data_IF_809012797902
#
_entry.id   IF_809012797902
#
_cell.length_a   1.000
_cell.length_b   1.000
_cell.length_c   1.000
_cell.angle_alpha   90.00
_cell.angle_beta   90.00
_cell.angle_gamma   90.00
#
_symmetry.space_group_name_H-M   'P 1'
#
loop_
_entity.id
_entity.type
_entity.pdbx_description
1 polymer ?
#
# COMPACT_ATOMS: atom_id res chain seq x y z
N UNK A 1 -35.01 -25.36 70.86
CA UNK A 1 -35.32 -25.93 72.34
C UNK A 1 -34.07 -24.76 72.84
N UNK A 2 -34.34 -24.05 73.82
CA UNK A 2 -32.97 -23.03 74.57
C UNK A 2 -32.95 -23.73 75.90
N UNK A 3 -31.70 -24.10 75.51
CA UNK A 3 -30.77 -24.41 77.39
C UNK A 3 -30.20 -23.81 78.01
N UNK A 4 -30.42 -23.49 79.16
CA UNK A 4 -29.86 -22.94 80.28
C UNK A 4 -28.46 -23.44 81.23
N UNK A 5 -27.50 -23.12 80.90
CA UNK A 5 -26.38 -23.57 81.81
C UNK A 5 -26.33 -23.01 82.99
N UNK A 6 -26.25 -23.16 84.12
CA UNK A 6 -26.39 -22.65 85.48
C UNK A 6 -24.85 -23.09 85.86
N UNK A 7 -23.76 -21.80 86.42
CA UNK A 7 -22.60 -22.31 86.82
C UNK A 7 -22.86 -21.28 87.60
N UNK A 8 -21.66 -21.39 89.01
CA UNK A 8 -21.08 -20.14 90.12
C UNK A 8 -20.03 -19.99 90.18
N UNK A 9 -19.88 -18.73 89.71
CA UNK A 9 -18.19 -18.14 89.64
C UNK A 9 -17.69 -16.84 90.61
N UNK A 10 -16.63 -16.81 90.86
CA UNK A 10 -16.33 -15.92 92.05
C UNK A 10 -15.37 -15.14 91.23
N UNK A 11 -16.10 -13.72 92.26
CA UNK A 11 -14.77 -12.61 91.50
C UNK A 11 -13.76 -12.82 91.89
N UNK A 12 -13.68 -12.76 93.27
CA UNK A 12 -11.74 -12.74 93.73
C UNK A 12 -10.80 -13.74 93.44
N UNK A 13 -11.52 -14.35 92.83
CA UNK A 13 -10.49 -15.62 92.32
C UNK A 13 -10.47 -16.89 92.75
N UNK A 14 -10.92 -17.45 94.31
CA UNK A 14 -10.79 -18.59 94.79
C UNK A 14 -9.97 -19.54 93.79
N UNK A 15 -8.74 -20.11 94.34
CA UNK A 15 -7.51 -21.12 93.96
C UNK A 15 -8.42 -22.46 94.48
N UNK A 16 -9.39 -22.77 95.59
CA UNK A 16 -10.34 -23.74 95.97
C UNK A 16 -10.89 -24.37 94.99
N UNK A 17 -11.49 -23.64 94.18
CA UNK A 17 -13.01 -24.08 93.38
C UNK A 17 -12.85 -24.48 92.19
N UNK A 18 -13.26 -25.76 91.88
CA UNK A 18 -13.01 -26.72 90.45
C UNK A 18 -13.38 -25.83 89.65
N UNK A 19 -13.37 -24.96 88.46
CA UNK A 19 -13.56 -24.57 86.99
C UNK A 19 -15.23 -25.25 86.83
N UNK A 20 -16.18 -24.70 86.52
CA UNK A 20 -17.35 -25.08 86.50
C UNK A 20 -17.41 -25.39 84.79
N UNK A 21 -17.83 -26.44 83.90
CA UNK A 21 -17.72 -26.88 82.80
C UNK A 21 -19.10 -26.74 82.21
N UNK A 22 -19.19 -25.60 81.19
CA UNK A 22 -19.82 -25.54 80.12
C UNK A 22 -19.93 -26.75 78.91
N UNK A 23 -20.90 -27.30 78.10
CA UNK A 23 -20.42 -27.95 77.07
C UNK A 23 -21.71 -27.50 75.76
N UNK A 24 -21.05 -27.06 74.77
CA UNK A 24 -22.31 -26.00 73.90
C UNK A 24 -22.14 -26.98 72.72
N UNK A 25 -22.84 -26.85 71.63
CA UNK A 25 -21.91 -27.69 70.37
C UNK A 25 -21.85 -26.35 69.21
N UNK A 26 -20.87 -26.54 68.46
CA UNK A 26 -20.47 -25.11 67.12
C UNK A 26 -22.07 -25.05 66.20
N UNK A 27 -22.21 -23.81 66.32
CA UNK A 27 -23.23 -23.41 65.62
C UNK A 27 -24.85 -23.50 66.33
N UNK A 28 -24.75 -23.87 67.66
CA UNK A 28 -25.84 -23.38 68.31
C UNK A 28 -26.03 -21.64 68.71
N UNK A 29 -26.49 -21.09 67.75
CA UNK A 29 -26.33 -19.62 68.29
C UNK A 29 -27.90 -19.20 68.68
N UNK A 30 -27.81 -18.64 69.21
CA UNK A 30 -29.05 -17.99 70.48
C UNK A 30 -29.68 -18.98 70.92
N UNK A 31 -29.70 -20.04 71.07
CA UNK A 31 -30.12 -21.29 71.82
C UNK A 31 -29.31 -21.70 73.25
N UNK A 32 -27.86 -21.60 73.30
CA UNK A 32 -27.58 -21.50 74.92
C UNK A 32 -26.88 -20.57 75.56
N UNK A 33 -27.71 -20.40 76.65
CA UNK A 33 -27.39 -19.21 77.41
C UNK A 33 -26.55 -19.88 78.58
N UNK A 34 -25.61 -19.07 78.90
CA UNK A 34 -25.23 -19.48 80.35
C UNK A 34 -25.19 -18.31 81.30
N UNK A 35 -25.88 -19.07 82.41
CA UNK A 35 -26.03 -18.19 83.44
C UNK A 35 -25.32 -18.38 85.11
N UNK A 36 -24.53 -17.27 85.33
CA UNK A 36 -23.39 -17.66 86.69
C UNK A 36 -24.17 -16.83 87.27
N UNK A 37 -23.93 -17.52 88.57
CA UNK A 37 -24.41 -16.93 89.85
C UNK A 37 -22.66 -16.05 90.62
N UNK A 38 -22.79 -14.76 90.79
CA UNK A 38 -21.93 -14.19 91.27
C UNK A 38 -21.44 -14.21 92.83
N UNK A 39 -20.05 -14.83 93.05
CA UNK A 39 -20.19 -14.59 94.77
C UNK A 39 -19.07 -14.13 94.61
N UNK A 40 -18.62 -13.62 95.98
CA UNK A 40 -17.60 -13.05 96.54
C UNK A 40 -17.32 -13.84 98.14
N UNK A 41 -16.43 -14.30 98.16
CA UNK A 41 -15.85 -15.15 98.71
C UNK A 41 -16.80 -16.20 99.79
N UNK A 42 -17.90 -16.98 98.99
CA UNK A 42 -18.95 -17.90 99.04
C UNK A 42 -20.09 -16.97 99.59
N UNK A 43 -20.55 -15.48 99.70
CA UNK A 43 -21.49 -14.88 99.76
C UNK A 43 -22.05 -14.43 98.51
N UNK A 44 -23.27 -14.36 98.19
CA UNK A 44 -23.68 -13.88 96.70
C UNK A 44 -23.47 -12.12 96.23
N UNK A 45 -22.95 -12.01 95.57
CA UNK A 45 -22.37 -10.90 94.90
C UNK A 45 -23.32 -10.39 93.93
N UNK A 46 -23.59 -8.76 94.09
CA UNK A 46 -24.52 -8.39 93.52
C UNK A 46 -24.29 -6.39 92.90
N UNK A 47 -23.45 -7.21 91.97
CA UNK A 47 -23.36 -5.90 91.01
C UNK A 47 -23.81 -4.84 90.66
N UNK A 48 -23.70 -3.34 91.51
CA UNK A 48 -24.44 -2.35 91.21
C UNK A 48 -23.84 -1.06 90.05
N UNK A 49 -24.34 -0.99 88.81
CA UNK A 49 -24.45 0.03 87.98
C UNK A 49 -23.47 -0.49 87.14
N UNK A 50 -22.88 -1.67 87.08
CA UNK A 50 -21.66 -2.18 86.60
C UNK A 50 -22.70 -3.03 85.21
N UNK A 51 -21.97 -2.97 83.87
CA UNK A 51 -22.76 -3.46 82.60
C UNK A 51 -21.47 -5.09 82.71
N UNK A 52 -21.83 -6.27 81.66
CA UNK A 52 -21.46 -7.14 81.45
C UNK A 52 -21.10 -7.90 80.31
N UNK A 53 -19.89 -7.81 80.00
CA UNK A 53 -19.30 -8.81 78.71
C UNK A 53 -19.03 -10.39 78.92
N UNK A 54 -19.37 -11.81 78.18
CA UNK A 54 -18.33 -12.74 78.50
C UNK A 54 -17.47 -12.21 77.29
N UNK A 55 -16.22 -12.93 77.91
CA UNK A 55 -14.88 -12.96 77.06
C UNK A 55 -14.80 -14.36 76.68
N UNK A 56 -14.48 -14.71 75.72
CA UNK A 56 -13.94 -15.72 75.20
C UNK A 56 -12.74 -15.99 74.55
N UNK A 57 -11.56 -16.64 74.61
CA UNK A 57 -10.51 -17.26 74.08
C UNK A 57 -10.62 -18.77 73.28
N UNK A 58 -11.02 -18.77 72.04
CA UNK A 58 -11.41 -19.81 71.64
C UNK A 58 -10.22 -21.03 71.14
N UNK A 59 -10.34 -22.36 71.41
CA UNK A 59 -9.46 -22.78 70.99
C UNK A 59 -8.31 -22.77 69.48
N UNK A 60 -8.85 -22.27 68.36
CA UNK A 60 -8.31 -21.63 67.56
C UNK A 60 -7.20 -20.35 67.51
N UNK A 61 -7.42 -19.66 68.66
CA UNK A 61 -6.87 -18.63 69.00
C UNK A 61 -7.55 -17.27 68.61
N UNK A 62 -9.22 -17.24 68.21
CA UNK A 62 -9.82 -16.16 67.83
C UNK A 62 -10.65 -15.93 69.26
N UNK A 63 -10.88 -14.80 68.87
CA UNK A 63 -11.50 -13.87 70.67
C UNK A 63 -13.23 -13.79 69.98
N UNK A 64 -14.01 -14.07 71.06
CA UNK A 64 -15.09 -13.33 70.94
C UNK A 64 -15.63 -12.69 72.69
N UNK A 65 -16.28 -11.18 71.83
CA UNK A 65 -16.58 -10.79 73.18
C UNK A 65 -18.11 -10.66 72.87
N UNK A 66 -19.28 -11.19 73.68
CA UNK A 66 -20.50 -11.56 74.15
C UNK A 66 -20.87 -10.49 74.88
N UNK A 67 -22.36 -9.79 74.56
CA UNK A 67 -22.88 -9.07 75.72
C UNK A 67 -23.31 -9.72 76.49
N UNK A 68 -23.47 -9.25 78.02
CA UNK A 68 -23.90 -10.10 79.11
C UNK A 68 -24.76 -9.58 79.86
N UNK A 69 -25.92 -10.01 80.41
CA UNK A 69 -26.80 -9.05 81.16
C UNK A 69 -26.46 -9.54 83.01
N UNK A 70 -26.68 -8.50 83.82
CA UNK A 70 -26.71 -8.14 85.24
C UNK A 70 -28.18 -8.37 85.89
N UNK A 71 -28.55 -9.31 86.37
CA UNK A 71 -29.64 -9.01 87.28
C UNK A 71 -29.91 -9.66 88.51
N UNK A 72 -29.93 -8.49 89.45
CA UNK A 72 -29.13 -9.46 90.97
C UNK A 72 -27.52 -9.81 90.98
N UNK A 73 -27.49 -11.12 91.68
CA UNK A 73 -26.41 -11.55 91.92
C UNK A 73 -26.33 -12.41 90.61
N UNK A 74 -26.76 -12.26 89.12
CA UNK A 74 -26.79 -13.00 88.20
C UNK A 74 -26.05 -12.55 87.01
N UNK A 75 -25.01 -12.76 86.10
CA UNK A 75 -24.74 -12.37 84.87
C UNK A 75 -25.03 -14.01 84.30
N UNK A 76 -25.96 -13.46 82.72
CA UNK A 76 -26.33 -14.11 82.08
C UNK A 76 -25.83 -13.61 80.22
N UNK A 77 -25.31 -14.73 79.72
CA UNK A 77 -25.10 -14.79 78.43
C UNK A 77 -25.56 -15.54 77.61
N UNK A 78 -26.54 -14.98 76.78
CA UNK A 78 -26.99 -15.86 75.52
C UNK A 78 -25.96 -16.21 74.29
N UNK A 79 -25.37 -17.17 74.09
CA UNK A 79 -24.32 -17.39 73.06
C UNK A 79 -24.40 -16.79 71.46
N UNK A 80 -23.95 -15.81 71.47
CA UNK A 80 -23.76 -15.63 69.83
C UNK A 80 -23.14 -16.58 68.98
N UNK A 81 -23.47 -16.52 67.44
CA UNK A 81 -22.46 -17.02 66.69
C UNK A 81 -20.58 -17.33 66.55
N UNK A 82 -20.98 -15.89 66.97
CA UNK A 82 -18.96 -15.62 67.20
C UNK A 82 -18.66 -16.31 68.42
N UNK A 83 -19.30 -17.05 69.24
CA UNK A 83 -18.86 -17.84 70.63
C UNK A 83 -18.44 -19.33 70.26
N UNK A 84 -19.94 -19.83 69.41
CA UNK A 84 -19.23 -20.87 68.90
C UNK A 84 -19.40 -21.47 67.83
N UNK A 85 -18.45 -20.35 67.28
CA UNK A 85 -18.02 -20.31 65.57
C UNK A 85 -17.07 -21.64 65.51
N UNK A 86 -16.33 -22.13 66.39
CA UNK A 86 -15.01 -23.09 66.46
C UNK A 86 -15.05 -24.20 67.28
N UNK A 87 -15.22 -25.15 67.01
CA UNK A 87 -15.39 -26.30 67.90
C UNK A 87 -13.35 -26.57 68.38
N UNK A 88 -13.84 -26.81 69.78
CA UNK A 88 -12.93 -27.38 70.66
C UNK A 88 -12.87 -27.01 72.38
N UNK A 89 -12.10 -26.93 73.52
CA UNK A 89 -11.88 -25.83 74.28
C UNK A 89 -11.17 -24.92 74.31
N UNK A 90 -12.38 -23.77 74.70
CA UNK A 90 -11.64 -22.48 74.95
C UNK A 90 -10.37 -22.54 75.67
N UNK A 91 -9.23 -21.64 75.70
CA UNK A 91 -8.50 -21.75 76.21
C UNK A 91 -8.68 -20.42 77.27
N UNK A 92 -9.81 -19.44 77.15
CA UNK A 92 -10.03 -18.96 78.32
C UNK A 92 -11.59 -18.48 78.34
N UNK A 93 -12.37 -19.03 78.90
CA UNK A 93 -13.80 -18.03 78.95
C UNK A 93 -14.41 -17.20 80.67
N UNK A 94 -14.57 -16.03 80.21
CA UNK A 94 -14.67 -15.38 81.59
C UNK A 94 -15.40 -14.09 81.86
N UNK A 95 -16.01 -13.81 82.66
CA UNK A 95 -17.29 -12.70 82.33
C UNK A 95 -16.08 -11.58 83.06
N UNK A 96 -16.10 -10.39 82.52
CA UNK A 96 -16.07 -9.26 82.75
C UNK A 96 -17.15 -8.28 82.75
N UNK A 97 -17.12 -7.93 84.59
CA UNK A 97 -17.73 -6.60 84.62
C UNK A 97 -17.36 -5.07 84.02
N UNK A 98 -17.84 -4.20 83.84
CA UNK A 98 -17.32 -2.61 83.64
C UNK A 98 -17.96 -1.65 84.28
N UNK A 99 -17.53 -1.00 84.76
CA UNK A 99 -18.23 0.60 85.45
C UNK A 99 -17.62 1.63 83.97
N UNK A 100 -19.01 1.88 83.26
CA UNK A 100 -18.94 2.28 82.25
C UNK A 100 -18.11 2.22 80.66
N UNK A 101 -16.94 2.84 80.55
CA UNK A 101 -15.83 1.99 79.66
C UNK A 101 -14.33 0.91 80.07
N UNK A 102 -14.55 1.64 81.63
CA UNK A 102 -13.47 0.88 82.79
C UNK A 102 -14.01 -0.60 82.91
N UNK A 103 -12.72 -1.38 82.85
CA UNK A 103 -12.91 -2.69 83.31
C UNK A 103 -12.51 -2.17 84.89
N UNK A 104 -13.76 -3.32 85.55
CA UNK A 104 -13.43 -2.87 87.08
C UNK A 104 -13.44 -4.08 87.23
N UNK A 105 -13.92 -4.70 87.36
CA UNK A 105 -14.13 -6.97 87.97
C UNK A 105 -13.97 -7.46 86.82
N UNK A 106 -13.53 -8.57 87.01
CA UNK A 106 -13.72 -9.72 86.26
C UNK A 106 -13.88 -11.20 87.29
N UNK A 107 -14.81 -12.39 86.83
CA UNK A 107 -14.92 -13.30 87.35
C UNK A 107 -13.53 -14.30 87.51
N UNK A 108 -13.31 -15.44 87.67
CA UNK A 108 -12.83 -16.35 87.52
C UNK A 108 -12.71 -17.28 86.28
N UNK A 109 -12.43 -17.82 85.48
CA UNK A 109 -11.93 -18.79 84.23
C UNK A 109 -13.15 -20.30 84.44
N UNK A 110 -14.05 -20.21 83.37
CA UNK A 110 -14.47 -21.66 83.84
C UNK A 110 -13.92 -22.20 82.42
N UNK A 111 -14.88 -23.70 82.15
CA UNK A 111 -13.81 -24.48 81.21
C UNK A 111 -15.67 -24.38 80.00
N UNK A 112 -15.03 -23.52 78.49
CA UNK A 112 -16.34 -23.91 77.96
C UNK A 112 -15.70 -24.63 77.02
N UNK A 113 -16.59 -25.60 76.49
CA UNK A 113 -16.11 -26.70 75.75
C UNK A 113 -16.97 -26.72 74.68
N UNK A 114 -16.82 -26.53 73.26
CA UNK A 114 -17.44 -26.09 71.83
C UNK A 114 -17.55 -28.10 71.35
N UNK A 115 -18.15 -28.51 71.24
CA UNK A 115 -18.20 -30.07 70.39
C UNK A 115 -18.47 -29.47 68.64
N UNK A 116 -17.36 -30.16 67.72
CA UNK A 116 -17.78 -29.82 66.66
C UNK A 116 -19.31 -30.67 65.99
N UNK A 117 -20.03 -29.43 65.48
CA UNK A 117 -21.00 -30.04 64.50
C UNK A 117 -20.89 -30.66 63.34
N UNK A 118 -21.63 -31.59 62.85
CA UNK A 118 -21.51 -32.19 61.46
C UNK A 118 -21.96 -31.27 60.59
N UNK A 119 -22.59 -29.99 60.78
CA UNK A 119 -23.57 -29.25 60.08
C UNK A 119 -22.69 -28.21 60.90
N UNK A 120 -21.98 -27.20 60.65
CA UNK A 120 -21.83 -25.56 60.93
C UNK A 120 -21.94 -24.52 60.07
N UNK A 121 -21.77 -24.93 59.01
CA UNK A 121 -22.23 -23.79 57.85
C UNK A 121 -23.58 -23.78 57.69
N UNK A 122 -24.24 -22.35 58.00
CA UNK A 122 -25.40 -21.99 57.55
C UNK A 122 -25.45 -22.86 56.13
N UNK A 123 -26.37 -23.85 55.49
CA UNK A 123 -26.64 -24.63 54.49
C UNK A 123 -26.49 -23.12 53.51
N UNK A 124 -27.37 -22.31 53.56
CA UNK A 124 -27.22 -20.97 52.76
C UNK A 124 -25.58 -20.09 52.23
N UNK A 125 -24.75 -20.40 52.59
CA UNK A 125 -23.17 -19.92 53.15
C UNK A 125 -22.37 -20.81 52.87
N UNK A 126 -22.20 -21.91 52.67
CA UNK A 126 -21.03 -22.49 52.21
C UNK A 126 -21.00 -23.86 51.10
N UNK A 127 -22.99 -23.88 50.81
CA UNK A 127 -22.81 -24.46 49.44
C UNK A 127 -23.02 -23.79 48.71
N UNK A 128 -22.64 -22.81 47.89
CA UNK A 128 -22.61 -22.48 46.54
C UNK A 128 -22.63 -23.69 45.90
N UNK A 129 -23.84 -24.16 45.97
CA UNK A 129 -23.94 -25.31 44.82
C UNK A 129 -22.97 -26.12 43.50
N UNK A 130 -22.74 -27.06 43.86
CA UNK A 130 -22.06 -27.86 42.66
C UNK A 130 -22.49 -27.34 41.35
N UNK A 131 -24.01 -27.65 41.32
CA UNK A 131 -24.76 -27.43 40.33
C UNK A 131 -24.46 -25.56 40.00
N UNK A 132 -24.67 -24.98 40.88
CA UNK A 132 -24.24 -23.28 40.50
C UNK A 132 -22.97 -23.26 40.10
N UNK A 133 -21.99 -23.97 40.52
CA UNK A 133 -20.83 -23.98 39.62
C UNK A 133 -20.58 -24.63 38.39
N UNK A 134 -21.32 -25.84 38.23
CA UNK A 134 -21.59 -26.10 36.63
C UNK A 134 -22.53 -25.54 35.96
N UNK A 135 -23.51 -24.62 36.01
CA UNK A 135 -23.77 -23.32 35.42
C UNK A 135 -22.95 -22.66 34.87
N UNK A 136 -22.26 -21.98 36.00
CA UNK A 136 -21.31 -20.72 36.03
C UNK A 136 -20.22 -21.69 34.97
N UNK A 137 -19.94 -22.79 34.88
CA UNK A 137 -18.81 -23.30 33.83
C UNK A 137 -19.45 -23.06 32.44
N UNK A 138 -20.67 -23.88 32.74
CA UNK A 138 -21.58 -24.10 31.01
C UNK A 138 -21.49 -22.85 30.37
N UNK A 139 -22.14 -21.51 31.48
CA UNK A 139 -22.23 -20.62 30.72
C UNK A 139 -20.88 -19.81 30.19
N UNK A 140 -19.55 -19.91 31.01
CA UNK A 140 -18.56 -19.70 30.61
C UNK A 140 -18.22 -20.04 28.98
N UNK A 141 -18.28 -21.59 29.09
CA UNK A 141 -17.68 -22.35 28.00
C UNK A 141 -18.95 -22.01 26.83
N UNK A 142 -20.15 -21.74 26.96
CA UNK A 142 -21.17 -21.26 26.16
C UNK A 142 -20.77 -19.90 25.17
N UNK A 143 -20.34 -18.86 26.31
CA UNK A 143 -20.19 -17.36 26.43
C UNK A 143 -18.38 -17.80 25.09
N UNK A 144 -17.83 -18.49 25.67
CA UNK A 144 -16.37 -18.53 24.59
C UNK A 144 -16.69 -19.08 23.40
N UNK A 145 -17.96 -20.47 23.34
CA UNK A 145 -17.81 -21.42 22.11
C UNK A 145 -18.63 -20.28 21.26
N UNK A 146 -19.70 -19.27 21.33
CA UNK A 146 -20.06 -17.99 20.92
C UNK A 146 -19.21 -17.23 20.11
N UNK A 147 -18.18 -17.00 21.30
CA UNK A 147 -16.93 -15.68 20.51
C UNK A 147 -16.17 -16.55 19.60
N UNK A 148 -16.17 -17.84 19.79
CA UNK A 148 -14.84 -18.46 18.68
C UNK A 148 -15.73 -18.51 17.10
N UNK A 149 -16.95 -18.65 17.91
CA UNK A 149 -18.08 -18.73 16.05
C UNK A 149 -17.85 -17.49 15.37
N UNK A 150 -18.13 -16.80 16.50
CA UNK A 150 -18.10 -15.22 15.94
C UNK A 150 -16.61 -14.82 14.86
N UNK A 151 -15.54 -14.56 16.07
CA UNK A 151 -14.64 -14.89 15.40
C UNK A 151 -13.64 -15.29 14.54
N UNK A 152 -14.60 -17.15 14.26
CA UNK A 152 -14.26 -17.91 12.69
C UNK A 152 -14.85 -17.40 11.75
N UNK A 153 -16.09 -16.98 11.81
CA UNK A 153 -16.68 -16.27 10.64
C UNK A 153 -16.60 -15.10 10.44
N UNK A 154 -15.67 -14.13 11.24
CA UNK A 154 -15.47 -12.69 10.74
C UNK A 154 -14.09 -13.26 9.71
N UNK A 155 -13.06 -14.14 10.46
CA UNK A 155 -11.79 -14.76 9.71
C UNK A 155 -12.30 -15.05 8.35
N UNK A 156 -13.33 -16.16 8.42
CA UNK A 156 -13.96 -17.08 6.98
C UNK A 156 -14.32 -15.46 6.06
N UNK A 157 -15.12 -14.61 6.44
CA UNK A 157 -15.44 -13.36 5.63
C UNK A 157 -14.31 -12.28 5.16
N UNK A 158 -13.11 -12.23 6.00
CA UNK A 158 -12.25 -11.36 5.46
C UNK A 158 -11.19 -12.37 4.43
N UNK A 159 -10.68 -13.67 4.68
CA UNK A 159 -10.12 -14.77 4.09
C UNK A 159 -11.28 -14.54 2.70
N UNK A 160 -12.19 -14.35 2.32
CA UNK A 160 -13.35 -14.33 1.20
C UNK A 160 -12.75 -13.07 0.43
N UNK A 161 -13.27 -12.15 1.26
CA UNK A 161 -12.76 -10.76 1.16
C UNK A 161 -11.04 -10.97 0.21
N UNK A 162 -10.34 -10.88 0.89
CA UNK A 162 -8.88 -10.87 0.55
C UNK A 162 -9.10 -11.78 -0.84
N UNK A 163 -9.46 -13.40 -1.26
CA UNK A 163 -9.51 -13.96 -2.23
C UNK A 163 -10.04 -13.27 -3.37
N UNK A 164 -11.17 -12.43 -3.61
CA UNK A 164 -12.09 -11.25 -4.08
C UNK A 164 -11.08 -10.56 -4.76
N UNK A 165 -10.24 -9.94 -3.60
CA UNK A 165 -9.47 -8.09 -3.90
C UNK A 165 -8.53 -9.57 -5.11
N UNK A 166 -7.97 -10.20 -4.51
CA UNK A 166 -6.38 -10.75 -5.23
C UNK A 166 -6.86 -11.33 -6.96
N UNK A 167 -8.52 -12.06 -6.85
CA UNK A 167 -8.57 -12.44 -8.08
C UNK A 167 -9.21 -11.67 -9.14
N UNK A 168 -9.58 -9.97 -8.37
CA UNK A 168 -9.61 -8.52 -8.86
C UNK A 168 -8.29 -8.09 -9.72
N UNK A 169 -7.27 -8.04 -8.32
CA UNK A 169 -5.71 -7.75 -9.18
C UNK A 169 -4.92 -8.60 -9.96
N UNK A 170 -5.21 -9.71 -9.98
CA UNK A 170 -5.30 -10.57 -11.10
C UNK A 170 -5.77 -10.07 -12.12
N UNK A 171 -7.18 -10.35 -12.72
CA UNK A 171 -7.60 -9.53 -14.18
C UNK A 171 -6.70 -8.24 -14.31
N UNK A 172 -6.77 -7.42 -13.52
CA UNK A 172 -5.77 -6.26 -13.94
C UNK A 172 -4.92 -5.96 -14.58
N UNK A 173 -4.20 -7.14 -13.94
CA UNK A 173 -2.69 -7.29 -14.26
C UNK A 173 -2.53 -7.90 -15.96
N UNK A 174 -3.96 -9.07 -16.01
CA UNK A 174 -3.67 -9.66 -17.13
C UNK A 174 -4.13 -8.65 -18.12
N UNK A 175 -5.20 -7.79 -17.97
CA UNK A 175 -5.42 -6.52 -19.09
C UNK A 175 -4.23 -5.67 -19.23
N UNK A 176 -3.48 -4.96 -17.91
CA UNK A 176 -2.34 -4.53 -18.15
C UNK A 176 -1.30 -4.92 -19.27
N UNK A 177 -0.60 -6.87 -19.04
CA UNK A 177 -0.13 -7.34 -20.14
C UNK A 177 -0.62 -7.51 -21.28
N UNK A 178 -1.53 -7.29 -21.25
CA UNK A 178 -2.49 -7.54 -23.02
C UNK A 178 -2.64 -5.85 -23.61
N UNK A 179 -2.95 -5.06 -22.45
CA UNK A 179 -2.19 -3.44 -23.89
C UNK A 179 -0.85 -3.47 -23.64
N UNK A 180 0.16 -4.06 -22.88
CA UNK A 180 1.28 -3.74 -23.38
C UNK A 180 2.12 -4.79 -24.58
N UNK A 181 1.48 -5.49 -24.54
CA UNK A 181 1.59 -6.65 -25.77
C UNK A 181 1.33 -5.95 -26.87
N UNK A 182 -0.12 -4.81 -26.82
CA UNK A 182 -0.88 -4.53 -27.79
C UNK A 182 0.01 -3.02 -27.99
N UNK A 183 0.25 -2.26 -27.31
CA UNK A 183 1.61 -1.29 -27.77
C UNK A 183 3.14 -1.44 -28.29
N UNK A 184 3.28 -2.78 -27.71
CA UNK A 184 4.88 -2.97 -28.07
C UNK A 184 4.35 -3.70 -30.26
N UNK A 185 3.14 -4.39 -30.09
CA UNK A 185 3.46 -4.43 -31.49
C UNK A 185 3.24 -3.45 -31.87
N UNK A 186 2.07 -2.60 -31.66
CA UNK A 186 1.85 -1.06 -32.70
C UNK A 186 2.91 -0.07 -32.85
N UNK A 187 4.30 -0.31 -31.62
CA UNK A 187 5.35 0.52 -31.86
C UNK A 187 6.23 -0.39 -32.71
N UNK A 188 7.02 -2.02 -33.02
CA UNK A 188 7.04 -2.52 -33.63
C UNK A 188 6.71 -2.07 -35.42
N UNK A 189 5.29 -2.16 -35.18
CA UNK A 189 4.49 -1.50 -36.98
C UNK A 189 4.91 -0.31 -37.28
N UNK A 190 5.41 0.76 -36.24
CA UNK A 190 5.70 2.14 -36.49
C UNK A 190 7.40 2.01 -36.74
N UNK A 191 8.15 1.58 -35.99
CA UNK A 191 9.55 1.10 -36.24
C UNK A 191 9.40 0.60 -38.22
N UNK A 192 8.76 -0.07 -37.89
CA UNK A 192 8.78 -0.68 -39.69
C UNK A 192 8.63 0.39 -40.67
N UNK A 193 7.08 0.99 -40.59
CA UNK A 193 6.95 2.17 -41.45
C UNK A 193 7.84 3.04 -41.81
N UNK A 194 8.36 3.23 -40.29
CA UNK A 194 9.35 4.43 -40.69
C UNK A 194 10.46 4.42 -41.31
N UNK A 195 11.15 2.90 -41.06
CA UNK A 195 11.97 2.25 -42.13
C UNK A 195 12.05 2.28 -43.50
N UNK A 196 10.81 1.77 -43.57
CA UNK A 196 10.13 2.01 -45.55
C UNK A 196 10.50 3.14 -45.84
N UNK A 197 9.15 4.12 -44.86
CA UNK A 197 9.40 6.10 -45.67
C UNK A 197 10.96 6.35 -45.41
N UNK A 198 12.04 5.90 -44.66
CA UNK A 198 13.53 5.92 -45.09
C UNK A 198 13.96 6.09 -46.29
N UNK A 199 13.89 4.32 -46.49
CA UNK A 199 14.39 3.66 -47.67
C UNK A 199 13.18 4.59 -49.02
N UNK A 200 12.50 4.40 -49.08
CA UNK A 200 11.68 5.25 -50.25
C UNK A 200 12.00 6.82 -50.07
N UNK A 201 12.58 7.47 -49.25
CA UNK A 201 13.01 9.43 -49.07
C UNK A 201 14.24 8.91 -49.77
N UNK A 202 15.35 8.24 -49.34
CA UNK A 202 16.67 7.62 -49.88
C UNK A 202 15.97 7.78 -51.33
N UNK A 203 16.01 6.49 -51.54
CA UNK A 203 15.89 6.42 -53.36
C UNK A 203 14.54 7.67 -54.00
N UNK A 204 13.98 8.16 -53.15
CA UNK A 204 13.69 9.22 -54.50
C UNK A 204 14.58 10.46 -54.16
N UNK A 205 15.61 10.59 -53.26
CA UNK A 205 16.84 11.41 -53.21
C UNK A 205 17.72 11.14 -54.45
N UNK A 206 17.98 9.75 -53.82
CA UNK A 206 18.79 9.68 -55.18
C UNK A 206 18.57 9.76 -56.48
N UNK A 207 17.43 9.58 -56.74
CA UNK A 207 16.82 9.81 -58.12
C UNK A 207 16.90 10.79 -58.64
N UNK A 208 16.44 11.49 -57.56
CA UNK A 208 16.58 13.42 -58.04
C UNK A 208 17.88 13.78 -58.16
N UNK A 209 18.85 13.29 -57.71
CA UNK A 209 20.38 13.67 -57.69
C UNK A 209 20.86 13.02 -59.07
N UNK A 210 20.18 11.57 -59.72
CA UNK A 210 20.55 11.83 -60.62
C UNK A 210 20.00 12.05 -61.94
N UNK A 211 18.75 12.89 -62.30
CA UNK A 211 17.87 13.20 -63.15
C UNK A 211 18.64 15.01 -62.97
N UNK A 212 19.24 15.62 -61.90
CA UNK A 212 20.10 16.50 -61.83
C UNK A 212 21.26 16.26 -62.51
N UNK A 213 21.76 15.21 -62.50
CA UNK A 213 23.28 14.70 -62.93
C UNK A 213 23.11 14.89 -64.72
N UNK A 214 21.76 14.02 -64.86
CA UNK A 214 21.30 14.12 -66.30
C UNK A 214 21.10 15.19 -67.11
N UNK A 215 20.62 16.30 -66.42
CA UNK A 215 20.31 17.45 -67.00
C UNK A 215 21.16 18.59 -67.03
N UNK A 216 22.48 18.50 -66.35
CA UNK A 216 23.72 18.96 -66.49
C UNK A 216 24.69 18.47 -67.22
N UNK A 217 24.30 17.08 -67.35
CA UNK A 217 24.96 16.40 -68.58
C UNK A 217 24.76 16.87 -70.31
N UNK A 218 23.51 17.03 -70.29
CA UNK A 218 22.78 17.29 -71.54
C UNK A 218 23.07 18.81 -72.25
N UNK A 219 23.25 19.83 -70.76
CA UNK A 219 23.20 21.13 -71.12
C UNK A 219 24.41 21.09 -71.73
N UNK A 220 25.43 20.49 -70.48
CA UNK A 220 26.94 20.35 -71.12
C UNK A 220 27.32 20.09 -72.68
N UNK A 221 26.55 19.20 -73.35
CA UNK A 221 26.30 18.19 -74.14
C UNK A 221 25.77 19.52 -75.33
N UNK A 222 24.89 19.85 -75.15
CA UNK A 222 24.11 21.29 -75.92
C UNK A 222 24.99 21.73 -75.76
N UNK A 223 25.87 23.04 -75.16
CA UNK A 223 26.54 24.02 -75.09
C UNK A 223 27.67 23.33 -76.31
N UNK A 224 28.56 22.54 -76.14
CA UNK A 224 29.61 21.97 -76.68
C UNK A 224 29.18 21.73 -78.19
N UNK A 225 27.79 21.29 -78.40
CA UNK A 225 27.27 21.40 -79.54
C UNK A 225 27.35 23.05 -80.35
N UNK A 226 26.84 23.48 -79.90
CA UNK A 226 26.28 25.13 -79.71
C UNK A 226 27.84 25.59 -80.48
N UNK A 227 29.02 25.45 -79.57
CA UNK A 227 30.42 25.89 -79.40
C UNK A 227 31.14 25.35 -81.14
N UNK A 228 30.69 24.07 -81.27
CA UNK A 228 31.27 23.98 -82.56
C UNK A 228 30.60 23.74 -83.72
N UNK A 229 29.55 24.41 -83.89
CA UNK A 229 28.70 24.95 -84.64
C UNK A 229 29.04 26.29 -85.39
N UNK A 230 29.40 27.18 -84.39
CA UNK A 230 29.97 28.30 -84.42
C UNK A 230 31.42 28.37 -84.83
N UNK A 231 32.05 26.97 -84.80
CA UNK A 231 33.57 27.11 -85.48
C UNK A 231 33.30 26.48 -86.06
N UNK A 232 32.57 25.82 -86.97
CA UNK A 232 32.35 24.98 -88.12
C UNK A 232 31.64 25.75 -89.27
N UNK A 233 31.20 27.35 -89.16
CA UNK A 233 30.51 27.98 -90.11
C UNK A 233 31.68 28.53 -90.74
N UNK A 234 31.51 28.30 -92.33
CA UNK A 234 32.28 28.81 -92.94
C UNK A 234 32.09 30.89 -92.92
N UNK A 235 33.16 31.54 -92.68
CA UNK A 235 32.50 32.97 -91.91
C UNK A 235 31.99 33.53 -93.27
N UNK A 236 31.33 34.65 -93.57
CA UNK A 236 30.82 35.37 -94.96
C UNK A 236 32.48 35.81 -95.70
N UNK A 237 32.94 36.21 -94.41
CA UNK A 237 34.61 36.45 -95.07
C UNK A 237 35.30 35.23 -96.16
N UNK A 238 35.64 34.16 -95.66
CA UNK A 238 35.82 32.81 -96.26
C UNK A 238 35.29 32.80 -97.27
N UNK A 239 33.56 32.54 -97.47
CA UNK A 239 32.96 32.52 -98.29
C UNK A 239 33.36 33.50 -99.43
N UNK A 240 33.53 34.72 -99.04
CA UNK A 240 33.88 35.77 -100.36
C UNK A 240 35.23 36.14 -100.77
N UNK A 241 36.42 35.02 -99.59
CA UNK A 241 37.56 35.16 -100.40
C UNK A 241 37.67 33.35 -101.21
N UNK A 242 36.80 32.73 -101.07
CA UNK A 242 36.54 31.38 -102.01
C UNK A 242 36.07 32.34 -103.22
N UNK A 243 34.90 33.18 -103.13
CA UNK A 243 34.68 33.46 -104.61
C UNK A 243 35.00 34.23 -105.25
N UNK A 244 36.62 35.24 -104.61
CA UNK A 244 37.21 36.02 -105.36
C UNK A 244 38.82 35.22 -105.44
N UNK A 245 38.67 33.86 -105.26
CA UNK A 245 39.51 32.79 -105.75
C UNK A 245 39.34 32.15 -107.31
N UNK A 246 37.94 31.82 -107.06
CA UNK A 246 36.95 31.13 -108.09
C UNK A 246 37.24 32.28 -109.40
N UNK A 247 37.01 33.40 -109.23
CA UNK A 247 37.28 34.31 -110.07
C UNK A 247 38.47 34.95 -110.43
N UNK A 248 39.50 34.60 -109.92
CA UNK A 248 40.98 35.00 -110.26
C UNK A 248 41.17 33.62 -110.96
N UNK A 249 40.98 32.25 -110.78
CA UNK A 249 40.83 31.26 -111.80
C UNK A 249 40.09 31.36 -112.97
N UNK A 250 39.22 31.10 -112.69
CA UNK A 250 38.18 31.63 -113.81
C UNK A 250 38.87 32.97 -114.87
N UNK A 251 39.73 33.88 -114.55
CA UNK A 251 40.15 34.76 -115.87
C UNK A 251 41.55 34.05 -115.82
N UNK A 252 42.62 33.52 -115.57
CA UNK A 252 43.98 32.47 -115.58
C UNK A 252 42.97 31.58 -116.61
N UNK A 253 41.97 30.83 -116.37
CA UNK A 253 41.65 29.82 -117.37
C UNK A 253 41.28 30.33 -118.78
N UNK A 254 40.87 31.48 -118.86
CA UNK A 254 40.54 32.11 -119.80
C UNK A 254 41.42 32.45 -120.57
N UNK A 255 42.59 33.54 -119.76
CA UNK A 255 43.77 33.52 -120.90
C UNK A 255 44.47 32.64 -121.39
N UNK A 256 45.20 30.84 -120.61
CA UNK A 256 45.50 30.33 -120.59
C UNK A 256 44.62 29.34 -121.83
N UNK A 257 43.40 29.35 -122.39
CA UNK A 257 42.91 28.46 -123.47
C UNK A 257 42.54 29.76 -124.17
N UNK A 258 42.47 31.40 -124.30
CA UNK A 258 42.04 31.70 -125.39
C UNK A 258 41.02 31.57 -125.50
N UNK A 259 39.41 31.13 -125.29
CA UNK A 259 38.24 31.07 -124.91
C UNK A 259 37.20 32.08 -124.09
N UNK A 260 36.47 32.69 -124.07
CA UNK A 260 35.32 32.66 -123.45
C UNK A 260 34.39 31.49 -122.57
N UNK A 261 34.34 32.08 -121.34
CA UNK A 261 33.41 30.95 -120.13
C UNK A 261 32.80 31.95 -119.68
N UNK A 262 31.36 30.87 -119.13
CA UNK A 262 30.59 31.90 -118.40
C UNK A 262 30.42 30.98 -117.22
N UNK A 263 30.36 31.33 -116.25
CA UNK A 263 30.22 30.60 -114.62
C UNK A 263 29.85 31.59 -113.49
N UNK A 264 28.35 31.34 -113.25
CA UNK A 264 27.80 31.85 -111.83
C UNK A 264 27.25 33.28 -112.14
N UNK A 265 27.18 33.37 -113.14
CA UNK A 265 26.94 34.59 -113.71
C UNK A 265 28.01 35.62 -114.63
N UNK A 266 29.07 35.22 -114.20
CA UNK A 266 30.26 35.55 -114.78
C UNK A 266 30.78 35.20 -116.35
N UNK A 267 31.07 36.60 -117.03
CA UNK A 267 32.14 35.74 -118.53
C UNK A 267 33.33 36.27 -118.34
N UNK A 268 34.33 35.31 -118.18
CA UNK A 268 35.54 35.66 -118.07
C UNK A 268 35.91 34.94 -119.26
N UNK A 269 37.00 36.42 -119.46
CA UNK A 269 37.80 36.21 -121.11
C UNK A 269 39.29 36.59 -121.06
N UNK A 270 39.28 36.34 -122.10
CA UNK A 270 41.13 36.30 -122.12
C UNK A 270 41.33 38.35 -122.34
N UNK A 271 42.33 37.96 -121.59
CA UNK A 271 43.02 39.71 -121.48
C UNK A 271 43.36 40.22 -122.79
N UNK A 272 43.83 39.44 -123.60
CA UNK A 272 44.30 39.32 -125.04
C UNK A 272 42.64 40.04 -126.32
N UNK A 273 41.37 39.29 -125.58
CA UNK A 273 40.27 39.27 -126.10
C UNK A 273 39.40 40.32 -125.76
N UNK A 274 39.37 40.57 -124.57
CA UNK A 274 38.76 41.94 -123.95
C UNK A 274 39.13 42.44 -122.74
N UNK A 275 39.61 43.44 -122.43
CA UNK A 275 39.98 44.33 -120.91
C UNK A 275 39.04 45.56 -121.04
N UNK A 276 38.47 45.47 -118.97
CA UNK A 276 37.82 46.48 -118.50
C UNK A 276 38.57 47.46 -117.96
N UNK A 277 38.39 48.64 -118.16
CA UNK A 277 38.49 49.81 -117.70
C UNK A 277 37.24 50.89 -117.11
N UNK A 278 37.20 50.98 -115.61
CA UNK A 278 35.70 51.22 -114.91
C UNK A 278 34.72 50.72 -115.57
N UNK A 279 33.85 51.30 -116.10
CA UNK A 279 32.56 50.85 -116.56
C UNK A 279 32.68 50.68 -118.32
N UNK A 280 33.90 50.33 -118.73
CA UNK A 280 33.90 50.76 -120.06
C UNK A 280 34.77 48.83 -120.43
N UNK A 281 34.05 48.11 -121.56
CA UNK A 281 34.44 47.40 -122.04
C UNK A 281 35.38 47.49 -123.22
N UNK A 282 36.39 46.58 -123.28
CA UNK A 282 37.16 46.72 -124.72
C UNK A 282 37.78 45.88 -125.21
N UNK A 283 37.07 45.61 -126.66
CA UNK A 283 37.00 44.18 -127.16
C UNK A 283 38.53 44.42 -127.87
N UNK A 284 39.25 43.60 -127.84
CA UNK A 284 39.87 42.60 -128.90
C UNK A 284 40.31 42.94 -130.51
N UNK A 285 41.26 42.68 -131.40
CA UNK A 285 40.96 42.80 -132.87
C UNK A 285 40.08 41.65 -133.32
N UNK A 286 39.84 40.58 -132.59
CA UNK A 286 38.96 39.64 -132.89
C UNK A 286 37.67 39.32 -132.36
N UNK A 287 37.28 40.19 -131.45
CA UNK A 287 35.79 40.26 -131.54
C UNK A 287 35.07 41.58 -131.79
N UNK A 288 33.92 42.10 -132.37
CA UNK A 288 33.07 42.87 -132.68
C UNK A 288 31.80 42.99 -132.12
N UNK A 289 31.01 44.35 -131.76
CA UNK A 289 30.07 44.27 -131.80
C UNK A 289 29.40 44.93 -132.21
N UNK A 290 28.27 44.92 -132.77
CA UNK A 290 27.46 45.12 -133.75
C UNK A 290 25.71 45.37 -133.16
N UNK A 291 25.33 47.00 -133.05
CA UNK A 291 23.44 47.05 -132.74
C UNK A 291 23.41 46.51 -131.49
N UNK A 292 22.91 45.22 -131.28
CA UNK A 292 22.86 44.03 -130.18
C UNK A 292 23.52 42.86 -129.73
N UNK A 293 24.65 42.53 -130.74
CA UNK A 293 24.86 41.44 -131.00
C UNK A 293 26.08 41.61 -130.64
N UNK A 294 27.13 41.06 -129.76
CA UNK A 294 28.39 40.44 -129.66
C UNK A 294 28.92 39.17 -130.37
N UNK A 295 30.15 39.66 -131.14
CA UNK A 295 30.44 38.06 -131.60
C UNK A 295 32.29 37.74 -130.84
N UNK A 296 31.97 36.70 -130.12
CA UNK A 296 33.32 36.73 -129.89
C UNK A 296 33.82 35.44 -130.64
N UNK A 297 35.19 35.44 -131.06
CA UNK A 297 36.43 34.90 -132.09
C UNK A 297 37.31 34.70 -130.74
#
# INVERSE_FOLDING_TARGET
MSVEHNIVLEVNKSTSLVPPRVVVREGDVATQTISAQLMNDGEKYTPSGLTARLDILKADGTWARCTASISGSIVKCTLPSQAVSSPGLARLAHFVLYSGTSKAESTEGFELRILPAVDTSDPEAAAEYYDDMLTKLYEKWEAYEKKAESQESARVSAENARKSNESARQKAEETRESQEEARATAEENRVTEFNSLKSQSQAATNAANGAATNANNAATYARNVADNLQSSVVGDEDVAEMRAQIDKLGSMLADSTGGFFYMDGTVYCPSSKASVSGSTVTFGSTCTASGTTITLE
#
